data_IF_087359796638
#
_entry.id   IF_087359796638
#
_cell.length_a   1.000
_cell.length_b   1.000
_cell.length_c   1.000
_cell.angle_alpha   90.00
_cell.angle_beta   90.00
_cell.angle_gamma   90.00
#
_symmetry.space_group_name_H-M   'P 1'
#
loop_
_entity.id
_entity.type
_entity.pdbx_description
1 polymer ?
#
# COMPACT_ATOMS: atom_id res chain seq x y z
N UNK A 1 -6.64 -7.83 -4.90
CA UNK A 1 -5.54 -6.66 -5.41
C UNK A 1 -6.68 -5.01 -4.62
N UNK A 2 -7.65 -5.35 -4.79
CA UNK A 2 -8.20 -3.49 -3.54
C UNK A 2 -7.29 -3.15 -2.80
N UNK A 3 -6.99 -3.90 -1.77
CA UNK A 3 -6.48 -3.49 -0.71
C UNK A 3 -4.85 -2.73 -1.04
N UNK A 4 -3.86 -3.67 -2.19
CA UNK A 4 -2.80 -2.93 -2.15
C UNK A 4 -2.82 -2.00 -3.47
N UNK A 5 -3.76 -2.06 -3.97
CA UNK A 5 -4.24 -0.86 -5.04
C UNK A 5 -4.54 0.56 -3.83
N UNK A 6 -5.54 0.57 -2.92
CA UNK A 6 -6.00 1.30 -2.08
C UNK A 6 -5.14 2.12 -1.35
N UNK A 7 -3.63 1.26 -0.51
CA UNK A 7 -2.61 1.87 0.06
C UNK A 7 -1.69 2.32 -0.90
N UNK A 8 -1.71 2.23 -2.42
CA UNK A 8 -1.02 2.85 -3.43
C UNK A 8 -1.39 4.18 -3.62
N UNK A 9 -2.85 4.45 -3.95
CA UNK A 9 -3.37 5.32 -4.36
C UNK A 9 -3.02 6.41 -3.34
N UNK A 10 -3.52 5.78 -1.92
CA UNK A 10 -3.34 7.02 -0.44
C UNK A 10 -2.08 7.32 -0.66
N UNK A 11 -0.87 6.55 -0.79
CA UNK A 11 0.13 7.33 -0.85
C UNK A 11 0.90 8.46 -1.66
N UNK A 12 0.02 8.13 -3.29
CA UNK A 12 0.49 8.43 -4.51
C UNK A 12 -0.33 10.12 -4.34
N UNK A 13 -1.69 9.81 -3.46
CA UNK A 13 -2.13 11.29 -2.86
C UNK A 13 -1.29 11.73 -1.61
N UNK A 14 -0.59 11.37 -0.97
CA UNK A 14 0.47 11.68 0.36
C UNK A 14 1.39 12.55 -0.66
N UNK A 15 2.23 11.83 -1.71
CA UNK A 15 3.30 12.47 -2.34
C UNK A 15 2.80 13.96 -3.46
N UNK A 16 1.25 13.78 -4.21
CA UNK A 16 0.87 14.88 -4.47
C UNK A 16 0.98 15.75 -3.63
N UNK A 17 0.33 15.89 -2.08
CA UNK A 17 0.73 16.97 -1.60
C UNK A 17 1.88 17.38 -1.28
N UNK A 18 2.87 16.42 -1.06
CA UNK A 18 4.21 16.90 -0.28
C UNK A 18 5.43 17.46 -1.27
N UNK A 19 5.14 16.83 -2.64
CA UNK A 19 5.92 17.01 -3.89
C UNK A 19 6.57 18.26 -4.05
N UNK A 20 5.80 19.48 -3.09
CA UNK A 20 6.60 20.35 -3.87
C UNK A 20 7.77 20.80 -2.70
N UNK A 21 7.74 20.22 -1.62
CA UNK A 21 9.22 20.57 -0.43
C UNK A 21 9.66 19.01 -0.56
N UNK A 22 9.60 18.12 -0.88
CA UNK A 22 10.57 17.50 -1.84
C UNK A 22 10.38 16.39 -2.96
N UNK A 23 10.73 16.46 -3.44
CA UNK A 23 10.73 15.12 -4.96
C UNK A 23 11.12 13.74 -5.00
N UNK A 24 12.01 14.06 -3.97
CA UNK A 24 12.82 12.37 -3.51
C UNK A 24 12.19 11.48 -2.78
N UNK A 25 11.00 12.05 -2.37
CA UNK A 25 10.39 10.80 -1.45
C UNK A 25 10.06 9.58 -2.22
N UNK A 26 10.22 8.25 -1.55
CA UNK A 26 10.06 7.07 -2.29
C UNK A 26 8.18 6.23 -1.38
N UNK A 27 7.83 5.93 -2.04
CA UNK A 27 6.82 5.04 -1.93
C UNK A 27 7.66 3.58 -1.24
N UNK A 28 7.33 3.29 0.22
CA UNK A 28 7.77 1.88 0.30
C UNK A 28 7.14 1.07 1.49
N UNK A 29 7.47 -0.93 1.56
CA UNK A 29 6.57 -0.92 2.66
C UNK A 29 5.16 -1.37 1.91
N UNK A 30 4.79 -1.58 0.74
CA UNK A 30 3.53 -1.99 -0.35
C UNK A 30 3.55 -3.44 0.14
N UNK A 31 3.03 -4.33 1.04
CA UNK A 31 2.29 -5.22 1.02
C UNK A 31 1.38 -5.85 1.33
N UNK A 32 1.21 -6.93 1.37
CA UNK A 32 -0.27 -7.65 2.20
C UNK A 32 0.22 -8.23 3.53
N UNK A 33 -0.53 -7.44 4.46
CA UNK A 33 -0.61 -8.28 5.79
C UNK A 33 -1.43 -9.17 6.39
N UNK A 34 -2.51 -9.28 5.49
CA UNK A 34 -3.66 -10.21 5.88
C UNK A 34 -4.18 -10.63 4.76
N UNK A 35 -4.94 -11.09 4.65
CA UNK A 35 -6.03 -12.37 4.15
C UNK A 35 -6.75 -13.32 4.46
N UNK A 36 -7.93 -13.01 4.52
CA UNK A 36 -8.71 -14.16 5.16
C UNK A 36 -9.74 -14.43 3.80
N UNK A 37 -9.91 -15.95 3.85
CA UNK A 37 -10.85 -16.53 3.18
C UNK A 37 -10.45 -16.81 1.49
N UNK A 38 -11.58 -17.70 0.80
CA UNK A 38 -11.09 -18.62 -0.59
C UNK A 38 -10.89 -19.89 -0.35
N UNK A 39 -10.12 -20.25 -0.89
CA UNK A 39 -9.61 -21.93 -1.44
C UNK A 39 -8.14 -21.97 -0.11
N UNK A 40 -7.72 -20.90 -0.20
CA UNK A 40 -6.15 -20.64 0.13
C UNK A 40 -6.62 -20.35 2.19
N UNK A 41 -7.79 -20.20 2.23
CA UNK A 41 -7.87 -20.02 3.76
C UNK A 41 -6.93 -18.62 4.46
N UNK A 42 -6.62 -18.31 5.14
CA UNK A 42 -6.13 -17.63 5.96
C UNK A 42 -4.48 -17.27 5.61
N UNK A 43 -3.82 -16.04 5.60
CA UNK A 43 -2.63 -15.24 5.17
C UNK A 43 -2.26 -14.52 6.10
N UNK A 44 -1.14 -14.73 6.91
CA UNK A 44 -0.63 -13.91 7.67
C UNK A 44 0.45 -13.52 7.90
N UNK A 45 1.29 -12.46 7.39
CA UNK A 45 2.49 -11.99 7.54
C UNK A 45 2.99 -11.47 8.73
N UNK A 46 4.15 -12.78 8.96
CA UNK A 46 4.56 -12.93 10.09
C UNK A 46 5.86 -11.47 10.50
#
# INVERSE_FOLDING_TARGET
MEALTGVSVALLTIYDMCKAIDKGMELGEIRLVHKEGGKSGVYDRG
#
